data_IF_809894244772
#
_entry.id   IF_809894244772
#
_cell.length_a   1.000
_cell.length_b   1.000
_cell.length_c   1.000
_cell.angle_alpha   90.00
_cell.angle_beta   90.00
_cell.angle_gamma   90.00
#
_symmetry.space_group_name_H-M   'P 1'
#
loop_
_entity.id
_entity.type
_entity.pdbx_description
1 polymer ?
#
# COMPACT_ATOMS: atom_id res chain seq x y z
N UNK A 1 -16.16 13.51 68.53
CA UNK A 1 -15.26 12.53 68.64
C UNK A 1 -15.08 12.04 66.93
N UNK A 2 -13.73 12.30 66.35
CA UNK A 2 -13.48 12.13 64.75
C UNK A 2 -13.23 10.56 64.69
N UNK A 3 -14.24 9.77 64.30
CA UNK A 3 -13.28 8.31 64.03
C UNK A 3 -12.88 8.32 62.80
N UNK A 4 -11.72 7.43 62.66
CA UNK A 4 -10.49 7.15 61.75
C UNK A 4 -10.97 6.24 61.21
N UNK A 5 -11.20 6.38 59.89
CA UNK A 5 -12.30 5.17 59.28
C UNK A 5 -10.52 4.62 58.44
N UNK A 6 -9.60 4.94 58.30
CA UNK A 6 -8.53 4.34 58.21
C UNK A 6 -8.29 2.90 59.30
N UNK A 7 -8.39 2.91 60.21
CA UNK A 7 -8.37 2.20 60.90
C UNK A 7 -9.25 1.08 61.82
N UNK A 8 -10.44 1.46 60.83
CA UNK A 8 -11.79 0.37 60.43
C UNK A 8 -11.64 -0.52 59.65
N UNK A 9 -11.63 -2.12 59.82
CA UNK A 9 -11.36 -2.83 58.58
C UNK A 9 -12.26 -3.24 57.65
N UNK A 10 -13.41 -2.39 57.95
CA UNK A 10 -14.43 -1.97 56.60
C UNK A 10 -14.45 -1.12 55.49
N UNK A 11 -13.00 -0.70 55.26
CA UNK A 11 -12.52 0.12 54.20
C UNK A 11 -11.53 -0.58 53.58
N UNK A 12 -11.39 -1.46 52.02
CA UNK A 12 -10.67 -1.80 51.20
C UNK A 12 -10.19 -1.26 50.70
N UNK A 13 -9.04 -0.66 50.81
CA UNK A 13 -8.08 0.27 50.23
C UNK A 13 -8.26 -0.11 48.86
N UNK A 14 -8.29 0.52 48.17
CA UNK A 14 -8.42 0.67 46.36
C UNK A 14 -6.79 0.50 45.84
N UNK A 15 -6.99 -0.56 44.92
CA UNK A 15 -5.74 -1.81 44.42
C UNK A 15 -4.85 -0.17 43.50
N UNK A 16 -5.68 0.50 43.22
CA UNK A 16 -5.27 2.15 42.64
C UNK A 16 -5.37 3.61 42.67
N UNK A 17 -4.63 4.25 42.71
CA UNK A 17 -5.46 5.72 43.36
C UNK A 17 -4.45 6.81 41.91
N UNK A 18 -4.95 7.70 42.05
CA UNK A 18 -4.49 8.79 41.12
C UNK A 18 -2.92 8.84 41.16
N UNK A 19 -2.37 8.39 42.55
CA UNK A 19 -1.02 8.32 42.73
C UNK A 19 -0.08 7.72 42.18
N UNK A 20 -0.91 6.43 41.46
CA UNK A 20 -0.42 5.24 41.16
C UNK A 20 0.26 5.95 39.87
N UNK A 21 1.78 5.05 39.64
CA UNK A 21 2.58 5.31 38.92
C UNK A 21 2.58 4.99 37.72
N UNK A 22 1.93 3.12 37.83
CA UNK A 22 0.88 2.77 36.43
C UNK A 22 0.21 3.25 35.85
N UNK A 23 -1.05 4.20 36.69
CA UNK A 23 -1.80 5.28 35.83
C UNK A 23 -1.42 6.05 35.41
N UNK A 24 -0.25 6.51 36.01
CA UNK A 24 0.22 7.76 35.37
C UNK A 24 0.80 7.84 34.01
N UNK A 25 1.78 6.30 34.07
CA UNK A 25 2.26 5.69 32.67
C UNK A 25 1.23 4.96 31.99
N UNK A 26 0.06 4.78 32.04
CA UNK A 26 -1.34 4.23 31.27
C UNK A 26 -1.77 6.11 30.40
N UNK A 27 -2.24 6.78 31.10
CA UNK A 27 -2.54 8.19 30.79
C UNK A 27 -1.03 8.60 30.10
N UNK A 28 -0.42 8.45 30.37
CA UNK A 28 0.98 9.54 29.60
C UNK A 28 1.52 8.44 27.83
N UNK A 29 1.08 6.85 28.29
CA UNK A 29 0.81 6.43 26.88
C UNK A 29 -0.34 6.33 26.34
N UNK A 30 -1.31 6.79 26.56
CA UNK A 30 -2.65 6.66 25.53
C UNK A 30 -2.88 7.86 25.02
N UNK A 31 -2.05 9.28 26.06
CA UNK A 31 -1.92 10.81 25.46
C UNK A 31 -1.08 10.33 23.99
N UNK A 32 0.33 9.58 24.56
CA UNK A 32 0.79 9.72 23.43
C UNK A 32 0.28 8.82 21.72
N UNK A 33 -0.09 7.85 22.21
CA UNK A 33 -1.01 7.19 21.03
C UNK A 33 -2.40 8.07 20.64
N UNK A 34 -3.45 8.74 21.20
CA UNK A 34 -4.56 9.81 20.49
C UNK A 34 -3.43 10.56 20.21
N UNK A 35 -2.08 11.35 20.69
CA UNK A 35 -1.61 12.53 19.85
C UNK A 35 -1.13 12.24 18.36
N UNK A 36 -1.21 11.16 18.37
CA UNK A 36 -0.43 10.51 16.54
C UNK A 36 -1.49 10.95 15.90
N UNK A 37 -0.59 12.04 14.56
CA UNK A 37 -1.94 12.21 13.16
C UNK A 37 -0.46 11.56 12.26
N UNK A 38 -1.12 11.08 11.14
CA UNK A 38 -0.44 10.62 9.99
C UNK A 38 -1.27 10.92 8.93
N UNK A 39 -0.72 11.99 8.32
CA UNK A 39 -1.05 11.92 6.86
C UNK A 39 -0.52 11.29 5.64
N UNK A 40 -1.28 10.48 5.41
CA UNK A 40 -0.94 9.83 4.04
C UNK A 40 -1.23 10.67 2.90
N UNK A 41 -0.25 10.61 1.61
CA UNK A 41 -0.68 11.01 0.52
C UNK A 41 -0.41 9.90 -0.49
N UNK A 42 -1.42 10.30 -1.85
CA UNK A 42 -1.82 9.27 -2.85
C UNK A 42 -1.84 10.08 -3.99
N UNK A 43 -1.07 10.71 -4.55
CA UNK A 43 -1.08 12.06 -5.50
C UNK A 43 -1.85 12.93 -4.62
N UNK A 44 -3.09 13.48 -5.81
CA UNK A 44 -3.45 14.67 -4.95
C UNK A 44 -4.55 14.11 -3.92
N UNK A 45 -4.82 12.85 -3.45
CA UNK A 45 -5.94 12.63 -1.77
C UNK A 45 -5.04 12.17 -1.35
N UNK A 46 -5.51 12.87 -0.06
CA UNK A 46 -5.27 12.54 1.79
C UNK A 46 -5.83 11.78 2.06
N UNK A 47 -5.25 10.77 3.15
CA UNK A 47 -5.62 10.43 4.13
C UNK A 47 -5.46 10.75 5.45
N UNK A 48 -5.96 11.05 6.32
CA UNK A 48 -5.73 11.60 7.70
C UNK A 48 -6.15 10.52 8.71
N UNK A 49 -4.53 9.37 9.41
CA UNK A 49 -5.18 9.00 10.62
C UNK A 49 -4.68 9.74 11.97
N UNK A 50 -5.74 9.71 12.57
CA UNK A 50 -5.71 10.52 13.88
C UNK A 50 -5.92 9.82 15.24
N UNK A 51 -6.14 10.85 16.53
CA UNK A 51 -6.37 10.40 17.47
C UNK A 51 -7.75 9.80 17.70
N UNK A 52 -9.15 10.38 16.95
CA UNK A 52 -10.11 9.87 16.73
C UNK A 52 -10.76 8.86 16.59
N UNK A 53 -9.61 8.25 15.64
CA UNK A 53 -9.40 6.82 14.87
C UNK A 53 -9.00 6.00 15.74
N UNK A 54 -7.75 5.96 16.17
CA UNK A 54 -6.64 5.47 16.68
C UNK A 54 -7.62 5.04 18.40
N UNK A 55 -7.77 6.07 18.94
CA UNK A 55 -8.69 5.90 20.37
C UNK A 55 -9.57 4.49 19.91
N UNK A 56 -10.47 4.15 19.44
CA UNK A 56 -10.86 2.87 19.40
C UNK A 56 -10.43 1.86 18.93
N UNK A 57 -8.84 1.72 18.68
CA UNK A 57 -7.96 0.49 18.76
C UNK A 57 -7.03 0.45 19.65
N UNK A 58 -6.72 1.20 20.84
CA UNK A 58 -6.71 0.92 22.31
C UNK A 58 -7.13 -0.08 22.93
N UNK A 59 -6.68 -0.92 23.76
CA UNK A 59 -6.73 -1.55 24.83
C UNK A 59 -6.15 -1.63 25.87
N UNK A 60 -7.01 -1.26 26.62
CA UNK A 60 -6.26 -1.23 28.09
C UNK A 60 -6.95 -2.65 29.04
N UNK A 61 -5.46 -3.51 29.14
CA UNK A 61 -5.69 -4.91 30.10
C UNK A 61 -5.95 -4.53 31.70
N UNK A 62 -6.15 -5.60 32.30
CA UNK A 62 -6.54 -5.39 33.56
C UNK A 62 -5.46 -4.59 34.96
N UNK A 63 -4.20 -5.17 34.38
CA UNK A 63 -2.99 -4.86 34.96
C UNK A 63 -2.49 -3.35 34.30
N UNK A 64 -3.76 -2.47 33.80
CA UNK A 64 -3.79 -0.48 33.40
C UNK A 64 -2.57 -0.75 32.24
N UNK A 65 -1.98 -1.71 31.58
CA UNK A 65 -1.25 -2.11 30.18
C UNK A 65 -2.06 -1.31 29.27
N UNK A 66 -1.39 -0.36 28.47
CA UNK A 66 -2.06 0.02 26.97
C UNK A 66 -1.33 -0.44 26.27
N UNK A 67 -2.51 -0.72 25.07
CA UNK A 67 -1.93 -1.46 23.96
C UNK A 67 -2.91 -1.23 22.48
N UNK A 68 -2.04 -1.03 21.22
CA UNK A 68 -2.86 -0.59 20.37
C UNK A 68 -3.20 -1.94 19.64
N UNK A 69 -4.74 -2.39 19.00
CA UNK A 69 -4.83 -3.70 18.48
C UNK A 69 -3.99 -4.18 16.84
N UNK A 70 -3.60 -4.39 16.71
CA UNK A 70 -2.55 -4.96 15.50
C UNK A 70 -3.71 -4.66 14.12
N UNK A 71 -4.67 -5.92 14.87
CA UNK A 71 -5.51 -5.95 13.90
C UNK A 71 -6.80 -5.12 13.24
N UNK A 72 -6.81 -3.94 14.21
CA UNK A 72 -7.19 -2.50 13.59
C UNK A 72 -6.47 -1.67 12.47
N UNK A 73 -5.01 -1.50 12.83
CA UNK A 73 -4.22 -0.72 12.35
C UNK A 73 -4.25 -1.77 10.73
N UNK A 74 -4.51 -2.91 11.21
CA UNK A 74 -3.97 -3.85 9.82
C UNK A 74 -5.32 -3.74 9.09
N UNK A 75 -6.42 -3.60 9.33
CA UNK A 75 -7.85 -3.38 8.79
C UNK A 75 -8.07 -1.55 8.08
N UNK A 76 -7.21 -0.77 8.85
CA UNK A 76 -7.38 0.37 8.27
C UNK A 76 -6.18 0.06 6.55
N UNK A 77 -5.09 -0.32 6.91
CA UNK A 77 -4.42 -0.35 6.02
C UNK A 77 -4.26 -0.79 4.73
N UNK A 78 -5.44 -2.31 5.36
CA UNK A 78 -6.34 -2.87 3.75
C UNK A 78 -7.11 -1.89 3.32
N UNK A 79 -7.98 -1.09 3.86
CA UNK A 79 -8.68 0.48 3.37
C UNK A 79 -8.07 0.90 2.63
N UNK A 80 -6.46 1.56 2.90
CA UNK A 80 -6.02 1.79 1.91
C UNK A 80 -5.40 1.09 0.57
N UNK A 81 -4.92 -0.14 0.68
CA UNK A 81 -4.45 -0.65 0.00
C UNK A 81 -6.05 -1.15 -1.33
N UNK A 82 -7.43 -1.33 -0.86
CA UNK A 82 -8.46 -1.89 -1.47
C UNK A 82 -8.50 -0.25 -2.30
N UNK A 83 -8.16 1.07 -1.92
CA UNK A 83 -8.30 2.16 -2.28
C UNK A 83 -7.49 2.58 -3.10
N UNK A 84 -6.62 2.61 -3.26
CA UNK A 84 -5.52 3.36 -3.70
C UNK A 84 -4.97 2.41 -4.91
N UNK A 85 -4.43 0.83 -4.89
CA UNK A 85 -3.96 0.09 -5.03
C UNK A 85 -4.51 -0.08 -6.94
N UNK A 86 -3.51 -0.26 -8.12
CA UNK A 86 -4.07 -0.33 -8.85
C UNK A 86 -3.68 -1.16 -9.74
N UNK A 87 -3.19 -2.00 -8.54
CA UNK A 87 -1.95 -3.66 -9.54
C UNK A 87 -3.56 -4.88 -9.73
N UNK A 88 -2.90 -4.79 -10.86
CA UNK A 88 -4.00 -6.34 -11.12
C UNK A 88 -5.59 -5.52 -11.27
N UNK A 89 -5.30 -4.33 -11.92
CA UNK A 89 -6.19 -3.49 -11.99
C UNK A 89 -6.94 -3.82 -13.49
N UNK A 90 -7.95 -3.82 -14.01
CA UNK A 90 -8.50 -3.70 -15.90
C UNK A 90 -8.01 -1.75 -16.13
N UNK A 91 -7.33 -1.34 -16.97
CA UNK A 91 -7.47 -0.29 -17.18
C UNK A 91 -8.10 0.00 -18.85
N UNK A 92 -8.79 1.59 -18.67
CA UNK A 92 -9.08 1.91 -20.33
C UNK A 92 -7.97 2.47 -20.71
N UNK A 93 -7.57 1.72 -21.85
CA UNK A 93 -6.00 2.63 -22.57
C UNK A 93 -6.29 3.05 -24.15
N UNK A 94 -5.83 4.01 -24.09
CA UNK A 94 -5.90 4.75 -25.93
C UNK A 94 -4.79 4.01 -26.26
N UNK A 95 -5.05 3.47 -28.10
CA UNK A 95 -4.02 2.42 -28.60
C UNK A 95 -3.34 3.55 -29.65
N UNK A 96 -2.50 3.28 -30.14
CA UNK A 96 -1.75 4.28 -30.94
C UNK A 96 -2.77 4.25 -32.05
N UNK A 97 -3.34 3.66 -32.48
CA UNK A 97 -4.45 3.73 -33.67
C UNK A 97 -5.72 4.84 -33.44
N UNK A 98 -5.36 4.95 -32.33
CA UNK A 98 -6.89 6.06 -31.19
C UNK A 98 -8.01 5.35 -30.93
N UNK A 99 -7.99 4.06 -31.06
CA UNK A 99 -9.43 3.39 -30.51
C UNK A 99 -9.01 3.22 -28.68
N UNK A 100 -10.20 3.14 -28.20
CA UNK A 100 -10.04 2.64 -26.48
C UNK A 100 -10.43 1.41 -26.09
N UNK A 101 -9.65 0.23 -25.56
CA UNK A 101 -9.58 -0.76 -25.65
C UNK A 101 -9.70 -0.82 -23.84
N UNK A 102 -10.20 -1.78 -23.81
CA UNK A 102 -9.95 -2.28 -22.12
C UNK A 102 -9.12 -3.62 -21.54
N UNK A 103 -7.90 -3.19 -21.32
CA UNK A 103 -6.93 -4.31 -21.00
C UNK A 103 -6.81 -4.45 -19.73
N UNK A 104 -7.08 -6.13 -20.16
CA UNK A 104 -7.14 -7.00 -18.30
C UNK A 104 -6.12 -7.70 -18.04
N UNK A 105 -5.43 -7.84 -16.55
CA UNK A 105 -4.87 -8.28 -16.48
C UNK A 105 -3.01 -7.66 -16.35
N UNK A 106 -2.25 -8.33 -16.05
CA UNK A 106 -0.89 -7.83 -16.06
C UNK A 106 -0.70 -7.43 -14.66
N UNK A 107 0.75 -7.22 -13.68
CA UNK A 107 1.07 -6.98 -12.38
C UNK A 107 1.95 -5.26 -11.85
N UNK A 108 1.72 -4.68 -13.35
CA UNK A 108 1.99 -3.31 -12.97
C UNK A 108 1.09 -2.30 -12.24
N UNK A 109 1.37 -1.19 -11.50
CA UNK A 109 0.66 -0.69 -10.90
C UNK A 109 0.93 -0.08 -9.33
N UNK A 110 0.54 0.43 -8.82
CA UNK A 110 0.44 0.81 -7.21
C UNK A 110 0.72 -0.18 -6.48
N UNK A 111 0.91 -0.98 -5.55
CA UNK A 111 0.59 -1.69 -4.47
C UNK A 111 1.45 -1.84 -2.97
N UNK A 112 0.65 -1.29 -2.00
CA UNK A 112 0.68 -0.96 -0.57
C UNK A 112 1.28 -2.50 -0.38
N UNK A 113 2.29 -2.44 0.17
CA UNK A 113 2.97 -3.42 1.40
C UNK A 113 2.20 -3.77 2.58
N UNK A 114 1.29 -4.14 2.62
CA UNK A 114 0.31 -3.99 4.10
C UNK A 114 1.05 -4.97 5.19
N UNK A 115 1.49 -5.66 4.87
CA UNK A 115 2.63 -6.18 6.25
C UNK A 115 3.66 -5.10 6.60
N UNK A 116 4.42 -4.46 6.17
CA UNK A 116 5.56 -3.73 6.77
C UNK A 116 4.76 -2.20 6.70
N UNK A 117 3.95 -2.09 6.45
CA UNK A 117 3.01 -0.54 6.40
C UNK A 117 2.59 -1.07 7.77
N UNK A 118 1.84 -1.75 7.76
CA UNK A 118 1.24 -2.11 9.70
C UNK A 118 2.28 -2.16 10.85
N UNK A 119 3.67 -2.93 10.55
CA UNK A 119 4.65 -2.72 11.46
C UNK A 119 4.67 -1.71 11.53
N UNK A 120 5.03 -0.94 10.81
CA UNK A 120 5.60 0.78 10.36
C UNK A 120 4.43 2.25 11.17
N UNK A 121 3.22 1.42 11.11
CA UNK A 121 2.28 2.14 11.54
C UNK A 121 1.73 1.58 12.95
N UNK A 122 2.00 0.68 13.35
CA UNK A 122 1.78 0.53 14.77
C UNK A 122 3.56 1.03 15.63
N UNK A 123 4.56 0.94 15.19
CA UNK A 123 5.73 1.81 15.85
C UNK A 123 5.53 3.26 15.79
N UNK A 124 4.75 3.97 15.05
CA UNK A 124 4.61 5.30 14.63
C UNK A 124 3.42 5.66 15.47
N UNK A 125 2.40 4.76 15.80
CA UNK A 125 1.39 5.40 16.88
C UNK A 125 1.87 5.29 18.77
N UNK A 126 2.57 4.02 18.71
CA UNK A 126 3.55 3.61 19.72
C UNK A 126 4.60 5.09 19.93
N UNK A 127 4.80 5.61 18.84
CA UNK A 127 5.58 7.15 19.48
C UNK A 127 4.84 8.33 18.90
N UNK A 128 3.54 8.50 19.17
CA UNK A 128 2.77 9.63 19.01
C UNK A 128 3.39 10.54 17.74
N UNK A 129 3.30 9.61 16.54
CA UNK A 129 4.29 10.45 15.72
C UNK A 129 3.10 11.31 15.08
N UNK A 130 3.43 12.98 14.40
CA UNK A 130 2.81 13.83 13.76
C UNK A 130 3.40 13.73 12.47
N UNK A 131 3.30 13.30 11.00
CA UNK A 131 3.87 13.56 10.05
C UNK A 131 3.16 13.38 8.92
N UNK A 132 3.44 13.89 7.61
CA UNK A 132 3.01 13.37 6.39
C UNK A 132 3.98 12.28 5.91
N UNK A 133 3.41 11.20 5.09
CA UNK A 133 4.13 10.33 4.36
C UNK A 133 3.42 9.73 3.65
N UNK A 134 4.66 8.72 2.31
CA UNK A 134 3.66 7.81 1.24
C UNK A 134 3.38 6.25 2.18
N UNK A 135 2.76 5.34 2.26
CA UNK A 135 2.92 4.11 2.64
C UNK A 135 4.12 3.21 2.00
N UNK A 136 4.66 2.39 2.77
CA UNK A 136 5.23 1.17 2.49
C UNK A 136 4.76 0.99 1.26
N UNK A 137 5.21 1.02 0.09
CA UNK A 137 4.91 0.21 -1.13
C UNK A 137 6.10 -1.56 -1.63
N UNK A 138 5.27 -2.03 -2.61
CA UNK A 138 5.89 -3.31 -2.70
C UNK A 138 6.30 -3.06 -4.50
N UNK A 139 5.48 -2.31 -5.17
CA UNK A 139 5.50 -1.50 -5.72
C UNK A 139 4.80 -0.50 -6.49
N UNK A 140 5.44 0.51 -6.67
CA UNK A 140 5.16 1.78 -7.39
C UNK A 140 4.92 2.24 -8.68
N UNK A 141 4.03 3.09 -9.12
CA UNK A 141 3.60 3.39 -10.69
C UNK A 141 4.20 4.74 -10.82
N UNK A 142 4.20 5.20 -12.07
CA UNK A 142 4.62 6.39 -12.54
C UNK A 142 3.53 7.33 -12.36
N UNK A 143 2.84 7.24 -12.19
CA UNK A 143 1.77 8.30 -11.59
C UNK A 143 0.32 7.74 -11.09
N UNK A 144 -0.71 8.56 -10.22
CA UNK A 144 -1.94 8.46 -9.53
C UNK A 144 -2.68 8.58 -11.04
N UNK A 145 -4.39 7.49 -10.47
CA UNK A 145 -4.83 7.99 -11.61
C UNK A 145 -5.23 6.76 -12.87
N UNK A 146 -6.52 7.45 -13.49
CA UNK A 146 -6.18 6.14 -14.96
C UNK A 146 -5.43 5.66 -15.42
N UNK A 147 -4.17 6.60 -16.02
CA UNK A 147 -2.89 6.82 -16.72
C UNK A 147 -1.63 6.22 -15.33
N UNK A 148 -1.73 5.35 -15.01
CA UNK A 148 -0.43 5.17 -14.03
C UNK A 148 0.88 4.70 -14.44
N UNK A 149 0.80 4.00 -15.78
CA UNK A 149 1.39 3.82 -16.52
C UNK A 149 2.38 4.85 -17.13
N UNK A 150 1.86 6.47 -17.31
CA UNK A 150 2.14 7.55 -17.48
C UNK A 150 1.92 7.61 -19.02
N UNK A 151 3.16 8.61 -19.51
CA UNK A 151 2.87 8.94 -20.95
C UNK A 151 4.47 8.30 -21.58
N UNK A 152 5.44 7.34 -21.20
CA UNK A 152 6.54 6.38 -22.13
C UNK A 152 6.17 5.15 -21.67
N UNK A 153 5.87 4.55 -22.86
CA UNK A 153 5.74 2.86 -22.24
C UNK A 153 5.99 2.17 -23.96
N UNK A 154 5.76 1.30 -23.75
CA UNK A 154 5.79 0.16 -25.39
C UNK A 154 4.49 -0.69 -25.01
N UNK A 155 3.86 -0.58 -26.16
CA UNK A 155 2.50 -1.14 -26.56
C UNK A 155 2.72 -1.86 -27.70
N UNK A 156 2.28 -3.12 -27.52
CA UNK A 156 2.28 -4.50 -28.06
C UNK A 156 0.77 -4.65 -28.55
N UNK A 157 0.20 -4.44 -30.25
CA UNK A 157 -0.88 -5.06 -30.51
C UNK A 157 -0.64 -7.00 -30.76
N UNK A 158 -1.51 -7.25 -30.11
CA UNK A 158 -1.10 -9.17 -29.94
C UNK A 158 -2.40 -9.15 -31.19
N UNK A 159 -2.74 -8.39 -31.75
CA UNK A 159 -4.28 -8.88 -32.78
C UNK A 159 -3.42 -8.67 -34.37
N UNK A 160 -2.84 -7.54 -34.28
CA UNK A 160 -2.32 -6.75 -35.25
C UNK A 160 -0.58 -7.07 -35.52
N UNK A 161 -0.22 -7.74 -34.68
CA UNK A 161 0.76 -8.47 -34.81
C UNK A 161 2.13 -7.54 -34.56
N UNK A 162 1.91 -5.82 -33.76
CA UNK A 162 2.29 -4.92 -34.15
C UNK A 162 2.95 -4.04 -32.88
N UNK A 163 4.14 -3.37 -32.61
CA UNK A 163 4.98 -2.88 -31.26
C UNK A 163 4.85 -0.96 -31.80
N UNK A 164 4.72 -0.81 -30.66
CA UNK A 164 4.62 0.98 -30.63
C UNK A 164 5.45 1.25 -29.44
N UNK A 165 6.33 2.12 -29.56
CA UNK A 165 7.45 2.80 -28.35
C UNK A 165 7.12 4.39 -28.22
N UNK A 166 5.89 4.81 -27.17
CA UNK A 166 6.07 5.50 -27.37
C UNK A 166 6.69 6.70 -26.02
N UNK A 167 6.90 7.72 -26.90
CA UNK A 167 7.57 8.77 -25.64
C UNK A 167 7.18 10.12 -25.39
N UNK A 168 6.58 10.34 -24.01
CA UNK A 168 5.87 11.61 -24.06
C UNK A 168 4.74 12.03 -24.33
N UNK A 169 3.80 10.94 -24.86
CA UNK A 169 2.64 10.61 -25.46
C UNK A 169 2.65 10.88 -27.02
N UNK A 170 3.80 10.41 -27.77
CA UNK A 170 4.18 10.65 -29.16
C UNK A 170 5.02 9.26 -29.29
N UNK A 171 4.34 8.76 -30.67
CA UNK A 171 5.03 7.60 -30.83
C UNK A 171 6.33 7.96 -31.42
N UNK A 172 7.06 7.36 -31.66
CA UNK A 172 8.55 7.43 -31.50
C UNK A 172 9.54 6.58 -32.39
N UNK A 173 8.25 5.04 -32.55
CA UNK A 173 8.93 4.06 -33.17
C UNK A 173 7.89 2.91 -33.07
N UNK A 174 7.59 2.48 -34.50
CA UNK A 174 6.41 1.20 -34.89
C UNK A 174 7.80 0.21 -35.54
N UNK A 175 7.12 -0.84 -35.47
CA UNK A 175 7.02 -2.23 -36.00
C UNK A 175 6.63 -3.50 -35.93
N UNK A 176 6.29 -3.96 -37.14
CA UNK A 176 5.87 -5.36 -37.17
C UNK A 176 6.76 -6.41 -35.90
N UNK A 177 5.92 -7.19 -35.21
CA UNK A 177 6.33 -8.23 -34.39
C UNK A 177 5.59 -9.93 -34.50
N UNK A 178 6.02 -10.55 -33.93
CA UNK A 178 5.40 -11.79 -33.62
C UNK A 178 5.32 -12.33 -32.47
N UNK A 179 4.15 -12.47 -32.06
CA UNK A 179 4.34 -12.65 -30.73
C UNK A 179 3.58 -13.91 -30.66
N UNK A 180 3.44 -14.90 -28.96
CA UNK A 180 3.62 -16.20 -28.71
C UNK A 180 2.57 -17.04 -29.32
N UNK A 181 2.45 -18.51 -29.92
CA UNK A 181 1.39 -19.11 -30.51
C UNK A 181 0.32 -19.53 -29.79
N UNK A 182 -0.86 -19.02 -30.12
CA UNK A 182 -1.70 -19.24 -29.32
C UNK A 182 -2.23 -20.90 -29.51
N UNK A 183 -2.29 -21.33 -30.59
CA UNK A 183 -2.78 -22.68 -31.18
C UNK A 183 -1.48 -23.95 -30.46
N UNK A 184 -0.76 -23.32 -30.27
CA UNK A 184 0.62 -24.09 -29.36
C UNK A 184 0.67 -23.93 -27.97
N UNK A 185 -0.38 -23.54 -27.28
CA UNK A 185 -0.55 -23.06 -25.90
C UNK A 185 0.74 -21.83 -25.46
N UNK A 186 1.17 -21.27 -26.23
CA UNK A 186 2.68 -20.19 -26.13
C UNK A 186 1.62 -18.95 -25.99
N UNK A 187 0.74 -18.41 -25.95
CA UNK A 187 0.15 -16.85 -26.07
C UNK A 187 0.94 -16.37 -25.34
N UNK A 188 1.42 -15.04 -25.97
CA UNK A 188 1.69 -14.07 -24.86
C UNK A 188 0.62 -13.55 -24.01
N UNK A 189 0.57 -13.14 -22.86
CA UNK A 189 -0.35 -12.76 -22.18
C UNK A 189 -0.66 -11.34 -22.43
N UNK A 190 -1.84 -10.91 -22.36
CA UNK A 190 -2.46 -9.59 -22.29
C UNK A 190 -2.37 -9.28 -20.83
N UNK A 191 -2.35 -7.95 -20.90
CA UNK A 191 -1.84 -6.91 -19.72
C UNK A 191 -1.03 -6.11 -19.34
N UNK A 192 -0.92 -5.38 -18.50
CA UNK A 192 -0.22 -4.22 -18.18
C UNK A 192 0.77 -4.38 -17.49
N UNK A 193 2.28 -4.44 -17.86
CA UNK A 193 3.17 -4.85 -16.89
C UNK A 193 4.77 -3.78 -16.85
N UNK A 194 5.40 -3.66 -16.13
CA UNK A 194 6.94 -3.20 -15.24
C UNK A 194 7.86 -3.79 -16.42
N UNK A 195 8.67 -3.07 -17.33
CA UNK A 195 9.81 -3.33 -17.66
C UNK A 195 10.91 -3.46 -16.52
N UNK A 196 11.46 -4.81 -16.51
CA UNK A 196 11.96 -5.48 -15.53
C UNK A 196 14.01 -5.32 -15.75
N UNK A 197 13.71 -5.02 -16.81
CA UNK A 197 15.53 -4.95 -17.18
C UNK A 197 15.91 -5.01 -18.94
N UNK A 198 16.44 -4.18 -18.96
CA UNK A 198 17.04 -3.80 -20.68
C UNK A 198 18.32 -4.61 -20.89
N UNK A 199 18.42 -5.25 -21.75
CA UNK A 199 19.77 -5.97 -22.25
C UNK A 199 19.84 -5.70 -24.06
N UNK A 200 21.15 -5.27 -23.76
CA UNK A 200 21.71 -4.96 -25.50
C UNK A 200 22.20 -6.20 -25.66
N UNK A 201 21.92 -6.92 -27.19
CA UNK A 201 22.93 -7.95 -27.51
C UNK A 201 22.42 -8.79 -26.60
N UNK A 202 21.40 -9.15 -26.28
CA UNK A 202 20.96 -10.23 -25.39
C UNK A 202 21.08 -11.48 -26.21
N UNK A 203 20.66 -13.04 -26.15
CA UNK A 203 20.78 -13.95 -26.62
C UNK A 203 19.45 -15.06 -26.12
N UNK A 204 18.59 -14.84 -26.53
CA UNK A 204 17.18 -15.64 -25.57
C UNK A 204 17.21 -16.86 -26.08
N UNK A 205 17.00 -17.89 -24.73
CA UNK A 205 17.20 -19.17 -24.72
C UNK A 205 15.73 -19.81 -24.55
N UNK A 206 15.04 -20.69 -24.73
CA UNK A 206 14.46 -21.83 -24.66
C UNK A 206 14.73 -23.20 -24.40
N UNK A 207 13.78 -23.90 -24.44
CA UNK A 207 14.40 -25.39 -24.24
C UNK A 207 14.55 -26.30 -25.56
N UNK A 208 14.56 -25.47 -26.45
CA UNK A 208 14.69 -25.75 -28.40
C UNK A 208 15.13 -25.15 -28.85
N UNK A 209 15.32 -23.71 -29.14
CA UNK A 209 16.02 -22.95 -29.42
C UNK A 209 17.16 -21.96 -28.70
N UNK A 210 17.90 -21.42 -29.35
CA UNK A 210 18.84 -20.10 -29.30
C UNK A 210 19.35 -19.13 -30.34
N UNK A 211 18.55 -17.90 -30.21
CA UNK A 211 18.58 -16.69 -30.60
C UNK A 211 19.07 -15.64 -30.14
N UNK A 212 20.05 -14.57 -30.98
CA UNK A 212 20.73 -13.62 -30.52
C UNK A 212 19.62 -12.27 -31.07
N UNK A 213 19.58 -11.67 -30.19
CA UNK A 213 18.93 -10.38 -30.45
C UNK A 213 19.31 -9.19 -30.46
#
# INVERSE_FOLDING_TARGET
ESVDLSKEKAYKKPEFTSESDVLKDAVETLNRYVGTKITYQFGDDTVVLDGTRINKWIKIKKDNTVKIRRNKVEKFVQELHRKYDTVFTNRKFKTAYGDTVTVYGGDYGWWVNTVKETDKLVKLIQKGAVKERTPEYRQTAVSYGDKDYGDTYAEVDLSGQHVFVVKNGKVVFDTACVTGNESQGHATPAGTYGITYKQRNATLRGENYETPV
#
